data_IF_628131806377
#
_entry.id   IF_628131806377
#
_cell.length_a   1.000
_cell.length_b   1.000
_cell.length_c   1.000
_cell.angle_alpha   90.00
_cell.angle_beta   90.00
_cell.angle_gamma   90.00
#
_symmetry.space_group_name_H-M   'P 1'
#
loop_
_entity.id
_entity.type
_entity.pdbx_description
1 polymer ?
#
# COMPACT_ATOMS: atom_id res chain seq x y z
N UNK A 1 16.52 10.44 -82.98
CA UNK A 1 16.02 9.01 -82.34
C UNK A 1 17.07 8.99 -81.22
N UNK A 2 17.33 9.10 -80.16
CA UNK A 2 18.10 8.67 -78.98
C UNK A 2 18.04 7.40 -78.64
N UNK A 3 19.12 6.72 -78.98
CA UNK A 3 19.32 5.45 -78.00
C UNK A 3 18.97 4.95 -76.87
N UNK A 4 18.83 4.23 -76.63
CA UNK A 4 17.90 3.68 -75.14
C UNK A 4 19.09 2.69 -74.73
N UNK A 5 19.61 3.33 -73.31
CA UNK A 5 20.34 2.37 -72.97
C UNK A 5 20.26 1.11 -72.47
N UNK A 6 20.72 -0.31 -72.55
CA UNK A 6 20.36 -1.62 -71.86
C UNK A 6 19.87 -1.68 -70.46
N UNK A 7 18.90 -1.82 -70.38
CA UNK A 7 18.32 -2.22 -69.39
C UNK A 7 19.04 -2.96 -68.57
N UNK A 8 20.24 -3.08 -67.49
CA UNK A 8 20.46 -4.28 -67.18
C UNK A 8 19.46 -5.01 -66.14
N UNK A 9 20.00 -6.49 -66.39
CA UNK A 9 18.94 -7.20 -65.53
C UNK A 9 19.23 -7.48 -64.15
N UNK A 10 17.98 -6.72 -63.75
CA UNK A 10 17.65 -6.97 -62.35
C UNK A 10 17.65 -8.04 -61.43
N UNK A 11 18.23 -8.25 -60.60
CA UNK A 11 18.11 -9.59 -59.27
C UNK A 11 19.43 -10.11 -59.37
N UNK A 12 20.70 -9.74 -60.03
CA UNK A 12 21.82 -10.32 -59.66
C UNK A 12 22.36 -9.75 -58.52
N UNK A 13 22.63 -10.95 -57.30
CA UNK A 13 23.58 -10.43 -56.17
C UNK A 13 24.98 -10.05 -56.14
N UNK A 14 25.90 -9.13 -56.27
CA UNK A 14 26.98 -9.02 -56.68
C UNK A 14 27.76 -8.68 -55.10
N UNK A 15 28.56 -9.85 -54.84
CA UNK A 15 29.85 -10.11 -53.75
C UNK A 15 31.44 -9.60 -54.45
N UNK A 16 31.78 -8.91 -52.98
CA UNK A 16 33.72 -8.71 -53.71
C UNK A 16 34.09 -10.26 -53.32
N UNK A 17 35.12 -10.03 -54.55
CA UNK A 17 36.14 -11.06 -54.42
C UNK A 17 37.46 -11.13 -53.21
N UNK A 18 37.04 -11.82 -51.95
CA UNK A 18 38.26 -11.80 -51.03
C UNK A 18 39.34 -12.06 -51.44
N UNK A 19 40.11 -12.35 -53.20
CA UNK A 19 41.38 -12.13 -52.94
C UNK A 19 42.44 -10.99 -54.30
N UNK A 20 40.83 -10.43 -55.25
CA UNK A 20 41.47 -8.99 -55.77
C UNK A 20 40.05 -7.69 -55.65
N UNK A 21 39.33 -8.08 -54.57
CA UNK A 21 38.22 -6.85 -54.26
C UNK A 21 37.54 -6.85 -55.60
N UNK A 22 37.30 -7.14 -56.71
CA UNK A 22 36.79 -7.02 -57.84
C UNK A 22 35.13 -7.57 -57.76
N UNK A 23 33.71 -6.93 -57.66
CA UNK A 23 32.66 -7.40 -57.94
C UNK A 23 32.20 -8.33 -58.87
N UNK A 24 31.84 -9.98 -58.44
CA UNK A 24 31.53 -10.46 -59.17
C UNK A 24 30.43 -11.05 -58.69
N UNK A 25 29.55 -11.68 -59.53
CA UNK A 25 28.15 -12.00 -59.10
C UNK A 25 28.01 -13.39 -58.06
N UNK A 26 27.26 -13.54 -56.85
CA UNK A 26 27.26 -14.21 -55.65
C UNK A 26 27.12 -15.58 -55.48
N UNK A 27 26.94 -16.15 -57.09
CA UNK A 27 26.49 -16.96 -57.66
C UNK A 27 27.65 -17.89 -57.91
N UNK A 28 29.07 -16.94 -58.39
CA UNK A 28 30.35 -17.36 -58.91
C UNK A 28 31.14 -18.16 -57.90
N UNK A 29 31.56 -19.43 -58.66
CA UNK A 29 32.78 -20.39 -57.81
C UNK A 29 33.92 -20.08 -58.20
N UNK A 30 34.61 -19.31 -59.30
CA UNK A 30 35.61 -18.89 -59.61
C UNK A 30 35.49 -17.08 -59.67
N UNK A 31 36.45 -16.68 -59.28
CA UNK A 31 36.65 -15.45 -60.21
C UNK A 31 36.69 -15.02 -61.21
N UNK A 32 36.26 -14.60 -62.31
CA UNK A 32 36.88 -14.62 -63.53
C UNK A 32 37.98 -13.61 -64.15
N UNK A 33 38.54 -13.27 -62.91
CA UNK A 33 39.58 -11.78 -63.19
C UNK A 33 40.59 -12.40 -62.47
N UNK A 34 40.85 -12.90 -61.22
CA UNK A 34 41.96 -13.46 -60.69
C UNK A 34 41.81 -15.17 -60.85
N UNK A 35 41.25 -16.03 -60.95
CA UNK A 35 40.97 -17.49 -61.56
C UNK A 35 41.12 -17.92 -60.22
N UNK A 36 40.87 -17.88 -58.75
CA UNK A 36 40.99 -17.77 -57.88
C UNK A 36 39.44 -18.35 -57.65
N UNK A 37 39.31 -19.95 -56.99
CA UNK A 37 37.98 -20.32 -56.15
C UNK A 37 37.48 -19.42 -55.07
N UNK A 38 36.24 -19.07 -55.28
CA UNK A 38 35.66 -18.30 -54.19
C UNK A 38 34.90 -19.21 -53.83
N UNK A 39 34.80 -19.14 -52.38
CA UNK A 39 33.86 -19.85 -51.45
C UNK A 39 32.17 -19.00 -51.67
N UNK A 40 31.37 -20.60 -51.94
CA UNK A 40 29.93 -19.89 -51.67
C UNK A 40 30.07 -19.27 -50.36
N UNK A 41 29.41 -18.20 -49.98
CA UNK A 41 29.32 -17.80 -48.60
C UNK A 41 28.08 -18.62 -48.11
N UNK A 42 28.28 -19.30 -47.30
CA UNK A 42 27.96 -20.01 -46.27
C UNK A 42 26.42 -19.51 -45.26
N UNK A 43 26.02 -20.04 -46.12
CA UNK A 43 24.37 -19.39 -45.63
C UNK A 43 24.34 -19.73 -44.37
N UNK A 44 24.37 -18.71 -43.67
CA UNK A 44 24.06 -18.17 -41.95
C UNK A 44 22.94 -19.57 -41.97
N UNK A 45 23.70 -20.56 -41.04
CA UNK A 45 22.53 -21.45 -40.68
C UNK A 45 21.44 -20.97 -39.85
N UNK A 46 20.29 -20.84 -40.45
CA UNK A 46 19.28 -20.50 -39.04
C UNK A 46 19.48 -21.17 -38.00
N UNK A 47 19.78 -20.21 -36.97
CA UNK A 47 19.99 -20.74 -35.81
C UNK A 47 18.43 -21.53 -35.57
N UNK A 48 19.00 -22.92 -35.43
CA UNK A 48 17.69 -23.40 -34.68
C UNK A 48 17.18 -22.90 -33.30
N UNK A 49 15.73 -22.33 -33.39
CA UNK A 49 15.49 -21.73 -32.70
C UNK A 49 15.10 -22.65 -31.07
N UNK A 50 16.07 -21.84 -30.00
CA UNK A 50 16.40 -22.57 -29.10
C UNK A 50 14.59 -22.86 -28.61
N UNK A 51 14.32 -24.07 -28.80
CA UNK A 51 13.30 -25.02 -28.36
C UNK A 51 12.75 -24.06 -26.97
N UNK A 52 11.88 -23.34 -27.11
CA UNK A 52 11.35 -22.27 -26.06
C UNK A 52 11.17 -24.13 -25.33
N UNK A 53 11.76 -23.81 -24.08
CA UNK A 53 11.50 -25.57 -23.17
C UNK A 53 9.78 -25.05 -22.94
N UNK A 54 8.78 -25.67 -23.69
CA UNK A 54 7.58 -25.13 -23.44
C UNK A 54 7.30 -26.26 -21.89
N UNK A 55 6.96 -24.68 -20.92
CA UNK A 55 7.25 -24.81 -19.58
C UNK A 55 5.75 -26.05 -19.69
N UNK A 56 5.64 -27.01 -19.56
CA UNK A 56 4.42 -27.94 -19.52
C UNK A 56 3.72 -28.13 -18.10
N UNK A 57 3.09 -27.32 -17.86
CA UNK A 57 2.75 -27.00 -15.97
C UNK A 57 1.78 -28.40 -15.77
N UNK A 58 1.12 -29.44 -16.75
CA UNK A 58 0.77 -30.48 -16.76
C UNK A 58 1.66 -31.52 -15.38
N UNK A 59 2.68 -31.31 -16.24
CA UNK A 59 3.75 -32.48 -15.06
C UNK A 59 3.70 -32.10 -13.74
N UNK A 60 3.60 -30.63 -13.36
CA UNK A 60 3.09 -30.37 -11.75
C UNK A 60 1.86 -30.39 -11.15
N UNK A 61 1.63 -30.23 -12.16
CA UNK A 61 -0.30 -30.28 -11.76
C UNK A 61 -0.62 -31.53 -11.56
N UNK A 62 0.02 -32.89 -12.12
CA UNK A 62 -0.22 -34.33 -11.92
C UNK A 62 0.11 -34.70 -10.78
N UNK A 63 1.30 -34.51 -10.33
CA UNK A 63 2.39 -34.92 -9.11
C UNK A 63 1.72 -33.51 -7.69
N UNK A 64 1.71 -32.69 -8.33
CA UNK A 64 1.04 -31.55 -6.79
C UNK A 64 -0.62 -31.12 -6.92
N UNK A 65 -1.13 -32.18 -7.88
CA UNK A 65 -2.78 -31.32 -8.06
C UNK A 65 -3.48 -32.14 -6.75
N UNK A 66 -3.46 -33.12 -6.38
CA UNK A 66 -4.00 -33.67 -5.21
C UNK A 66 -3.54 -33.02 -4.20
N UNK A 67 -2.31 -32.75 -3.73
CA UNK A 67 -2.22 -31.89 -2.59
C UNK A 67 -2.84 -30.62 -2.35
N UNK A 68 -2.43 -29.80 -4.07
CA UNK A 68 -3.42 -29.25 -3.71
C UNK A 68 -5.20 -29.10 -3.63
N UNK A 69 -5.75 -30.11 -4.04
CA UNK A 69 -7.09 -29.91 -3.58
C UNK A 69 -7.62 -30.58 -2.31
N UNK A 70 -6.32 -31.26 -1.55
CA UNK A 70 -6.73 -31.27 -0.14
C UNK A 70 -6.08 -30.48 0.64
N UNK A 71 -5.29 -29.53 0.33
CA UNK A 71 -4.60 -28.50 1.23
C UNK A 71 -5.16 -27.03 0.98
N UNK A 72 -5.42 -27.29 -0.30
CA UNK A 72 -6.07 -25.66 -0.85
C UNK A 72 -7.65 -25.40 -0.31
N UNK A 73 -8.32 -26.27 0.12
CA UNK A 73 -9.50 -25.47 0.98
C UNK A 73 -9.11 -25.65 2.14
N UNK A 74 -7.91 -26.47 2.87
CA UNK A 74 -7.70 -26.18 4.44
C UNK A 74 -6.80 -24.72 4.38
N UNK A 75 -6.36 -24.31 3.40
CA UNK A 75 -5.77 -23.30 3.48
C UNK A 75 -6.55 -21.65 3.52
N UNK A 76 -7.70 -22.16 2.50
CA UNK A 76 -8.62 -20.96 2.37
C UNK A 76 -9.41 -21.35 3.41
N UNK A 77 -9.45 -22.26 4.52
CA UNK A 77 -10.13 -22.45 5.81
C UNK A 77 -9.63 -21.28 6.75
N UNK A 78 -8.29 -21.70 6.85
CA UNK A 78 -7.45 -21.26 8.18
C UNK A 78 -7.15 -19.97 7.48
N UNK A 79 -7.38 -19.36 6.56
CA UNK A 79 -6.96 -17.98 5.82
C UNK A 79 -8.94 -17.05 6.22
N UNK A 80 -9.79 -17.85 5.86
CA UNK A 80 -10.93 -17.09 6.56
C UNK A 80 -11.28 -17.15 8.15
N UNK A 81 -10.72 -18.18 8.61
CA UNK A 81 -10.68 -18.07 10.44
C UNK A 81 -9.53 -16.96 10.67
N UNK A 82 -8.63 -16.75 10.15
CA UNK A 82 -8.03 -15.97 10.55
C UNK A 82 -8.57 -14.43 9.90
N UNK A 83 -8.87 -14.25 9.13
CA UNK A 83 -9.64 -12.92 9.31
C UNK A 83 -10.58 -12.87 9.84
N UNK A 84 -11.32 -14.05 10.03
CA UNK A 84 -12.69 -13.83 11.17
C UNK A 84 -12.35 -13.51 12.37
N UNK A 85 -11.09 -13.81 12.84
CA UNK A 85 -10.45 -14.06 13.93
C UNK A 85 -10.08 -12.48 14.19
N UNK A 86 -9.54 -12.20 13.29
CA UNK A 86 -8.77 -10.41 13.29
C UNK A 86 -9.98 -9.54 13.52
N UNK A 87 -11.09 -10.08 12.66
CA UNK A 87 -12.39 -8.86 12.79
C UNK A 87 -13.09 -9.31 14.23
N UNK A 88 -13.10 -10.39 14.53
CA UNK A 88 -14.04 -10.51 16.10
C UNK A 88 -12.90 -10.06 17.26
N UNK A 89 -11.56 -10.12 16.78
CA UNK A 89 -10.64 -9.28 17.99
C UNK A 89 -10.59 -8.54 18.21
N UNK A 90 -11.21 -7.18 16.69
CA UNK A 90 -11.14 -5.90 16.37
C UNK A 90 -11.43 -5.32 17.23
N UNK A 91 -11.61 -4.53 18.71
CA UNK A 91 -12.00 -3.47 19.53
C UNK A 91 -12.36 -2.67 18.27
N UNK A 92 -13.97 -2.89 18.22
CA UNK A 92 -14.53 -0.97 17.17
C UNK A 92 -14.11 0.06 18.01
N UNK A 93 -13.98 0.86 17.39
CA UNK A 93 -13.77 2.83 17.72
C UNK A 93 -15.01 3.01 17.26
N UNK A 94 -16.41 3.18 17.75
CA UNK A 94 -16.70 4.22 16.78
C UNK A 94 -17.06 5.96 17.46
N UNK A 95 -16.47 6.96 16.85
CA UNK A 95 -16.46 8.07 16.77
C UNK A 95 -17.41 9.09 16.62
N UNK A 96 -18.01 9.44 17.74
CA UNK A 96 -19.55 10.37 17.31
C UNK A 96 -19.22 11.67 16.93
N UNK A 97 -19.62 11.92 15.50
CA UNK A 97 -19.14 13.00 14.99
C UNK A 97 -20.21 14.08 15.81
N UNK A 98 -18.93 15.51 15.91
CA UNK A 98 -19.65 16.68 16.27
C UNK A 98 -19.29 17.71 14.98
N UNK A 99 -19.68 18.61 14.44
CA UNK A 99 -19.42 19.57 13.74
C UNK A 99 -18.44 20.63 14.05
N UNK A 100 -18.92 20.89 15.57
CA UNK A 100 -18.44 22.22 15.80
C UNK A 100 -16.86 21.66 16.29
N UNK A 101 -16.80 20.07 16.60
CA UNK A 101 -15.49 19.35 17.25
C UNK A 101 -15.18 18.47 16.84
N UNK A 102 -14.81 18.25 15.57
CA UNK A 102 -14.84 17.34 14.56
C UNK A 102 -12.77 16.92 15.61
N UNK A 103 -13.23 15.08 15.47
CA UNK A 103 -12.11 14.37 16.27
C UNK A 103 -11.78 13.93 15.33
N UNK A 104 -10.43 13.35 15.12
CA UNK A 104 -9.48 12.30 14.74
C UNK A 104 -9.37 11.12 15.58
N UNK A 105 -9.21 9.84 16.19
CA UNK A 105 -9.00 9.18 16.65
C UNK A 105 -7.84 7.76 16.06
N UNK A 106 -7.01 7.41 16.65
CA UNK A 106 -6.49 6.72 16.06
C UNK A 106 -5.79 5.58 17.45
N UNK A 107 -5.97 4.32 17.20
CA UNK A 107 -5.94 3.64 18.03
C UNK A 107 -4.62 2.86 17.90
N UNK A 108 -3.49 2.76 18.87
CA UNK A 108 -2.20 1.36 18.40
C UNK A 108 -2.71 0.65 19.89
N UNK A 109 -2.20 -0.74 19.30
CA UNK A 109 -1.61 -1.98 20.93
C UNK A 109 -0.45 -1.73 21.16
N UNK A 110 -0.17 -1.73 22.14
CA UNK A 110 1.26 -1.93 22.75
C UNK A 110 1.53 -2.86 23.69
N UNK A 111 1.51 -4.11 23.28
CA UNK A 111 1.29 -5.09 24.20
C UNK A 111 0.30 -5.35 24.76
N UNK A 112 -0.08 -5.73 26.25
CA UNK A 112 -1.37 -5.64 26.49
C UNK A 112 -2.04 -4.23 27.04
N UNK A 113 -1.51 -3.13 26.68
CA UNK A 113 -2.42 -1.44 26.97
C UNK A 113 -2.84 -1.36 25.56
N UNK A 114 -3.99 -0.73 25.51
CA UNK A 114 -4.67 -0.01 24.10
C UNK A 114 -3.99 1.75 24.63
N UNK A 115 -3.45 2.37 23.95
CA UNK A 115 -3.18 3.45 23.52
C UNK A 115 -4.46 4.22 22.19
N UNK A 116 -5.19 5.40 23.13
CA UNK A 116 -5.96 5.99 22.10
C UNK A 116 -5.09 7.14 21.77
N UNK A 117 -4.80 7.94 20.77
CA UNK A 117 -3.98 9.44 20.31
C UNK A 117 -4.99 9.47 19.74
N UNK A 118 -5.20 10.70 19.96
CA UNK A 118 -6.20 11.65 18.77
C UNK A 118 -5.68 12.99 18.71
N UNK A 119 -6.92 13.86 17.72
CA UNK A 119 -6.86 15.52 17.76
C UNK A 119 -8.52 16.00 17.68
N UNK A 120 -8.14 17.07 18.16
CA UNK A 120 -9.57 17.52 18.50
C UNK A 120 -9.41 18.85 17.88
N UNK A 121 -10.34 19.13 16.89
CA UNK A 121 -10.04 20.92 16.20
C UNK A 121 -11.63 21.84 16.78
N UNK A 122 -10.85 22.96 17.63
CA UNK A 122 -12.33 23.20 17.19
C UNK A 122 -12.56 24.56 15.97
N UNK A 123 -13.86 23.85 15.79
CA UNK A 123 -14.49 24.35 14.65
C UNK A 123 -15.96 25.85 15.14
N UNK A 124 -16.13 25.85 16.32
CA UNK A 124 -17.63 26.61 16.98
C UNK A 124 -16.50 27.62 18.16
N UNK A 125 -17.18 27.95 19.27
CA UNK A 125 -16.29 29.43 19.80
C UNK A 125 -15.17 29.13 20.30
N UNK A 126 -14.69 29.88 20.94
CA UNK A 126 -13.57 30.61 21.30
C UNK A 126 -13.63 29.58 22.98
N UNK A 127 -12.73 29.21 23.12
CA UNK A 127 -13.02 28.43 25.06
C UNK A 127 -11.57 28.55 25.26
N UNK A 128 -11.16 29.60 25.95
CA UNK A 128 -10.07 30.59 26.61
C UNK A 128 -9.54 29.87 27.76
N UNK A 129 -8.33 29.78 28.44
CA UNK A 129 -7.91 28.77 29.35
C UNK A 129 -8.50 29.78 30.63
N UNK A 130 -8.98 30.62 30.69
CA UNK A 130 -9.82 31.57 31.84
C UNK A 130 -11.53 31.11 31.84
N UNK A 131 -11.60 30.43 30.85
CA UNK A 131 -13.14 30.07 30.58
C UNK A 131 -13.61 29.34 31.54
N UNK A 132 -14.73 29.07 32.11
CA UNK A 132 -16.08 28.02 32.79
C UNK A 132 -15.89 26.66 31.94
N UNK A 133 -15.75 27.05 30.48
CA UNK A 133 -15.83 26.19 29.61
C UNK A 133 -14.22 25.24 29.47
N UNK A 134 -14.68 23.81 28.70
CA UNK A 134 -13.15 23.67 28.24
C UNK A 134 -13.78 22.32 27.73
N UNK A 135 -13.12 21.87 26.16
CA UNK A 135 -13.44 20.85 25.66
C UNK A 135 -12.75 19.96 26.10
N UNK A 136 -13.60 18.97 25.81
CA UNK A 136 -13.58 17.59 26.67
C UNK A 136 -13.95 16.35 25.63
N UNK A 137 -12.69 15.32 25.69
CA UNK A 137 -12.92 14.41 24.62
C UNK A 137 -13.54 13.06 25.93
N UNK A 138 -14.63 12.75 25.59
CA UNK A 138 -15.25 11.55 26.60
C UNK A 138 -15.08 10.18 25.60
N UNK A 139 -14.68 9.21 26.05
CA UNK A 139 -14.05 8.06 25.70
C UNK A 139 -15.14 6.79 26.80
N UNK A 140 -15.83 6.49 26.68
CA UNK A 140 -16.50 5.37 27.12
C UNK A 140 -16.03 3.79 26.90
N UNK A 141 -15.67 3.29 27.76
CA UNK A 141 -15.26 1.83 27.03
C UNK A 141 -16.14 1.11 27.41
N UNK A 142 -16.68 0.07 26.43
CA UNK A 142 -18.17 -1.00 26.82
C UNK A 142 -17.64 -2.42 26.42
N UNK A 143 -17.21 -2.86 27.95
CA UNK A 143 -16.35 -4.32 28.40
C UNK A 143 -17.28 -5.45 27.83
N UNK A 144 -16.94 -6.69 27.44
CA UNK A 144 -17.32 -7.77 27.21
C UNK A 144 -18.53 -8.59 28.01
N UNK A 145 -18.33 -7.76 29.61
CA UNK A 145 -19.48 -8.10 30.73
C UNK A 145 -20.46 -7.22 30.69
N UNK A 146 -20.47 -5.96 29.46
CA UNK A 146 -21.59 -5.23 29.70
C UNK A 146 -21.74 -3.69 30.42
N UNK A 147 -20.28 -3.72 31.18
CA UNK A 147 -19.86 -2.83 32.02
C UNK A 147 -19.54 -1.33 30.90
N UNK A 148 -19.78 -0.37 31.56
CA UNK A 148 -19.62 0.91 30.89
C UNK A 148 -18.65 1.67 31.97
N UNK A 149 -17.59 2.56 31.32
CA UNK A 149 -16.64 3.01 31.70
C UNK A 149 -16.75 4.34 31.05
N UNK A 150 -16.53 5.45 31.67
CA UNK A 150 -16.42 6.92 30.99
C UNK A 150 -15.34 7.33 31.56
N UNK A 151 -14.36 7.58 30.48
CA UNK A 151 -12.99 8.59 30.72
C UNK A 151 -13.31 9.79 30.26
N UNK A 152 -13.16 11.47 30.63
CA UNK A 152 -12.88 12.19 30.16
C UNK A 152 -11.46 12.79 29.94
N UNK A 153 -10.66 13.16 29.05
CA UNK A 153 -9.53 13.56 28.85
C UNK A 153 -9.87 14.89 27.85
N UNK A 154 -9.43 15.78 28.39
CA UNK A 154 -8.58 17.00 28.29
C UNK A 154 -7.72 17.25 26.75
N UNK A 155 -8.00 17.71 25.72
CA UNK A 155 -7.08 17.83 24.75
C UNK A 155 -6.41 18.89 25.31
N UNK A 156 -4.73 18.91 24.43
CA UNK A 156 -3.77 19.94 24.60
C UNK A 156 -3.14 20.76 23.58
N UNK A 157 -3.37 21.89 23.16
CA UNK A 157 -2.85 22.74 22.43
C UNK A 157 -1.32 23.19 22.73
N UNK A 158 -0.48 23.33 21.78
CA UNK A 158 0.86 23.64 22.07
C UNK A 158 1.07 24.80 22.73
N UNK A 159 0.06 25.63 22.65
CA UNK A 159 0.30 27.10 23.41
C UNK A 159 -0.35 27.67 24.77
N UNK A 160 -1.61 26.35 24.98
CA UNK A 160 -2.75 26.72 26.09
C UNK A 160 -2.89 25.60 27.38
N UNK A 161 -3.72 26.32 28.10
CA UNK A 161 -3.77 24.60 29.04
C UNK A 161 -4.80 23.48 28.37
N UNK A 162 -4.86 22.80 29.21
CA UNK A 162 -5.59 21.60 28.37
C UNK A 162 -7.12 21.47 28.75
N UNK A 163 -7.84 21.89 27.77
CA UNK A 163 -8.92 21.62 27.48
C UNK A 163 -10.07 23.08 26.30
N UNK A 164 -8.16 23.67 26.90
CA UNK A 164 -8.86 25.11 26.13
C UNK A 164 -8.26 25.46 24.45
N UNK A 165 -9.26 25.73 23.80
CA UNK A 165 -9.08 25.75 22.10
C UNK A 165 -10.01 27.00 21.76
N UNK A 166 -9.11 27.73 20.90
CA UNK A 166 -9.48 28.99 20.27
C UNK A 166 -10.27 28.39 18.48
N UNK A 167 -10.78 28.79 18.32
CA UNK A 167 -11.43 29.09 16.78
C UNK A 167 -10.04 28.69 15.92
N UNK A 168 -10.79 27.20 15.08
CA UNK A 168 -9.41 26.30 14.55
C UNK A 168 -8.36 26.03 14.66
N UNK A 169 -8.14 26.16 16.44
CA UNK A 169 -7.14 25.46 16.98
C UNK A 169 -7.35 23.72 17.07
N UNK A 170 -6.28 23.43 17.20
CA UNK A 170 -6.34 21.35 17.20
C UNK A 170 -5.84 21.32 18.47
N UNK A 171 -6.27 20.67 19.50
CA UNK A 171 -5.49 19.69 20.55
C UNK A 171 -5.43 18.86 20.64
N UNK A 172 -4.24 18.32 21.16
CA UNK A 172 -3.86 16.48 21.25
C UNK A 172 -3.98 15.89 21.99
N UNK A 173 -4.63 14.43 22.07
CA UNK A 173 -4.84 13.87 23.33
C UNK A 173 -4.35 12.65 23.70
N UNK A 174 -3.93 11.94 24.56
CA UNK A 174 -3.66 10.63 24.56
C UNK A 174 -3.86 10.05 25.51
N UNK A 175 -4.68 8.31 25.74
CA UNK A 175 -4.73 7.96 26.90
C UNK A 175 -4.34 6.63 26.52
N UNK A 176 -4.02 5.87 27.73
CA UNK A 176 -3.66 4.54 27.85
C UNK A 176 -4.20 3.43 28.54
N UNK A 177 -4.69 2.39 28.73
CA UNK A 177 -5.65 1.37 28.89
C UNK A 177 -5.43 0.02 28.85
N UNK A 178 -5.54 -1.14 30.04
CA UNK A 178 -5.58 -2.17 29.54
C UNK A 178 -6.49 -2.91 28.53
N UNK A 179 -5.92 -3.35 27.34
CA UNK A 179 -6.47 -3.88 26.19
C UNK A 179 -7.87 -4.62 26.83
N UNK A 180 -7.67 -5.83 27.68
CA UNK A 180 -8.48 -6.32 28.05
C UNK A 180 -9.91 -6.55 28.30
N UNK A 181 -10.77 -7.43 27.87
CA UNK A 181 -12.29 -7.32 28.39
C UNK A 181 -12.97 -6.04 27.23
N UNK A 182 -12.07 -5.50 26.51
CA UNK A 182 -13.08 -3.96 25.76
C UNK A 182 -13.50 -4.84 24.82
N UNK A 183 -14.58 -4.54 24.56
CA UNK A 183 -16.08 -4.87 23.37
C UNK A 183 -15.62 -3.74 22.00
N UNK A 184 -16.12 -2.79 22.93
CA UNK A 184 -16.31 -1.45 21.81
C UNK A 184 -15.68 -0.13 22.77
N UNK A 185 -15.56 1.11 21.82
CA UNK A 185 -14.59 2.58 22.34
C UNK A 185 -15.79 3.63 21.30
N UNK A 186 -16.30 3.97 22.02
CA UNK A 186 -17.33 5.36 21.72
C UNK A 186 -16.39 6.31 22.36
N UNK A 187 -15.94 7.35 21.32
CA UNK A 187 -15.24 8.20 21.64
C UNK A 187 -16.37 9.91 21.17
N UNK A 188 -16.11 10.55 21.90
CA UNK A 188 -16.97 11.68 21.67
C UNK A 188 -16.79 13.39 22.14
N UNK A 189 -16.57 13.80 21.28
CA UNK A 189 -15.97 15.45 21.62
C UNK A 189 -16.93 16.57 22.10
N UNK A 190 -17.26 17.29 23.14
CA UNK A 190 -18.11 17.76 23.97
C UNK A 190 -17.62 19.24 24.74
N UNK A 191 -18.52 20.30 24.66
CA UNK A 191 -17.83 21.24 25.61
C UNK A 191 -18.49 21.15 27.10
N UNK A 192 -17.36 20.79 28.12
CA UNK A 192 -18.04 20.33 29.48
C UNK A 192 -17.75 22.47 30.49
N UNK A 193 -18.49 22.27 30.84
CA UNK A 193 -18.74 23.11 31.85
C UNK A 193 -18.25 23.09 33.34
N UNK A 194 -16.86 23.42 33.75
CA UNK A 194 -16.58 22.99 34.84
C UNK A 194 -16.56 23.61 36.18
N UNK A 195 -17.41 24.28 35.93
CA UNK A 195 -17.76 25.36 37.41
C UNK A 195 -16.38 25.66 38.10
N UNK A 196 -16.40 26.82 38.96
CA UNK A 196 -14.68 27.51 39.28
C UNK A 196 -14.39 25.75 40.26
N UNK A 197 -14.87 25.24 41.33
CA UNK A 197 -15.15 24.28 42.34
C UNK A 197 -14.51 23.18 41.42
N UNK A 198 -14.71 22.67 40.66
CA UNK A 198 -14.01 21.23 39.73
C UNK A 198 -12.90 21.92 39.10
N UNK A 199 -12.11 22.83 38.54
CA UNK A 199 -11.13 23.13 38.05
C UNK A 199 -9.74 23.07 39.60
N UNK A 200 -10.26 23.43 40.33
CA UNK A 200 -9.29 23.80 41.84
C UNK A 200 -9.26 22.45 42.36
N UNK A 201 -9.96 21.36 42.17
CA UNK A 201 -9.83 19.85 42.72
C UNK A 201 -8.81 18.84 41.95
N UNK A 202 -8.75 19.32 40.62
CA UNK A 202 -8.21 18.47 40.07
C UNK A 202 -6.62 17.68 40.31
N UNK A 203 -6.21 16.63 40.37
CA UNK A 203 -4.46 16.47 40.89
C UNK A 203 -3.97 16.56 40.00
N UNK A 204 -3.20 17.25 40.29
CA UNK A 204 -1.51 16.99 39.06
C UNK A 204 -1.97 15.26 38.76
N UNK A 205 -2.11 15.15 38.05
CA UNK A 205 -1.58 13.89 37.23
C UNK A 205 -0.17 14.04 37.35
N UNK A 206 0.14 12.39 38.27
CA UNK A 206 1.56 12.17 38.57
C UNK A 206 2.06 11.28 37.26
#
# INVERSE_FOLDING_TARGET
MPDTPPQAPMGEEYTACPHCTIQIPASATVCPHCQQPVAPPERPQRARPLSAARFQPSVLWERYGRLVRLAGPILLAVLVLAVVYQKWVAQSVKVVTNSALPIRVEKERKGDALVLRGTVTNRGEDVPDLSLRSVAVVVEFIYRDGRREKKTVFPKAEFRGEGALLHGETGKFEMSRPAKEIREIVVRSEIVDLGMGQRLIRPRGR
#
